data_IF_885339390161
#
_entry.id   IF_885339390161
#
_cell.length_a   1.000
_cell.length_b   1.000
_cell.length_c   1.000
_cell.angle_alpha   90.00
_cell.angle_beta   90.00
_cell.angle_gamma   90.00
#
_symmetry.space_group_name_H-M   'P 1'
#
loop_
_entity.id
_entity.type
_entity.pdbx_description
1 polymer ?
#
# COMPACT_ATOMS: atom_id res chain seq x y z
N UNK A 1 19.94 7.50 3.23
CA UNK A 1 20.71 6.07 3.51
C UNK A 1 19.81 5.17 4.51
N UNK A 2 18.74 3.96 3.42
CA UNK A 2 18.28 3.03 4.27
C UNK A 2 18.51 1.96 3.68
N UNK A 3 19.69 1.08 4.53
CA UNK A 3 19.77 -0.13 4.45
C UNK A 3 20.04 -0.59 6.26
N UNK A 4 19.25 -0.89 7.02
CA UNK A 4 19.23 -1.71 8.09
C UNK A 4 18.92 -3.14 7.53
N UNK A 5 20.61 -3.96 7.96
CA UNK A 5 20.02 -5.17 7.69
C UNK A 5 19.89 -5.92 9.31
N UNK A 6 18.98 -6.29 9.17
CA UNK A 6 18.58 -7.22 10.20
C UNK A 6 16.83 -7.51 11.01
N UNK A 7 15.91 -8.06 10.14
CA UNK A 7 15.38 -9.00 10.77
C UNK A 7 14.11 -9.13 10.14
N UNK A 8 13.69 -10.79 9.70
CA UNK A 8 12.60 -10.90 9.26
C UNK A 8 11.64 -9.80 9.92
N UNK A 9 11.29 -8.67 9.65
CA UNK A 9 10.17 -8.16 10.02
C UNK A 9 8.58 -8.27 9.48
N UNK A 10 8.09 -9.13 10.28
CA UNK A 10 6.56 -9.28 9.85
C UNK A 10 5.72 -8.15 9.35
N UNK A 11 5.10 -7.90 8.27
CA UNK A 11 5.03 -7.17 7.27
C UNK A 11 4.21 -5.98 7.96
N UNK A 12 4.32 -5.27 8.23
CA UNK A 12 4.05 -3.93 8.99
C UNK A 12 2.29 -4.32 9.15
N UNK A 13 1.10 -4.39 9.80
CA UNK A 13 -0.48 -4.33 9.75
C UNK A 13 -0.82 -3.11 9.24
N UNK A 14 0.23 -1.61 9.48
CA UNK A 14 -0.55 -0.70 9.12
C UNK A 14 -0.16 -0.24 7.58
N UNK A 15 0.77 -0.87 7.35
CA UNK A 15 1.22 -0.83 5.73
C UNK A 15 0.16 -1.31 4.78
N UNK A 16 0.03 -2.54 5.22
CA UNK A 16 -0.77 -3.82 4.84
C UNK A 16 -2.20 -2.70 4.78
N UNK A 17 -2.71 -2.06 5.52
CA UNK A 17 -4.37 -1.32 5.41
C UNK A 17 -4.05 -0.51 4.33
N UNK A 18 -2.54 0.37 4.60
CA UNK A 18 -2.28 1.46 3.11
C UNK A 18 -2.52 0.81 1.97
N UNK A 19 -2.02 -0.34 1.54
CA UNK A 19 -1.96 -0.93 0.32
C UNK A 19 -3.90 -1.45 0.01
N UNK A 20 -3.97 -2.18 1.16
CA UNK A 20 -5.33 -2.40 0.59
C UNK A 20 -6.23 -1.45 0.42
N UNK A 21 -6.27 -0.24 0.91
CA UNK A 21 -7.18 0.86 0.31
C UNK A 21 -6.97 1.75 -0.28
N UNK A 22 -5.50 1.53 -0.61
CA UNK A 22 -5.01 2.16 -1.98
C UNK A 22 -5.93 1.09 -3.28
N UNK A 23 -5.36 0.03 -3.48
CA UNK A 23 -6.26 -0.67 -4.09
C UNK A 23 -7.67 -1.38 -4.52
N UNK A 24 -8.28 -0.98 -3.32
CA UNK A 24 -9.70 -1.46 -2.95
C UNK A 24 -10.92 -0.81 -1.95
N UNK A 25 -10.22 0.49 -1.78
CA UNK A 25 -11.06 1.36 -1.22
C UNK A 25 -11.00 2.59 -1.56
N UNK A 26 -12.11 3.17 -0.96
CA UNK A 26 -12.33 4.92 -1.77
C UNK A 26 -10.96 6.01 -1.73
N UNK A 27 -10.89 7.08 -2.40
CA UNK A 27 -10.30 7.79 -2.13
C UNK A 27 -9.97 8.19 -0.39
N UNK A 28 -11.11 8.33 0.06
CA UNK A 28 -11.37 8.87 1.40
C UNK A 28 -11.03 7.73 2.51
N UNK A 29 -11.04 6.24 2.03
CA UNK A 29 -10.43 5.06 2.96
C UNK A 29 -9.22 5.27 2.84
N UNK A 30 -8.45 5.56 1.43
CA UNK A 30 -6.77 5.97 1.69
C UNK A 30 -6.21 6.63 2.48
N UNK A 31 -7.00 7.90 2.13
CA UNK A 31 -6.19 8.88 3.14
C UNK A 31 -6.57 9.06 4.46
N UNK A 32 -7.90 8.43 5.05
CA UNK A 32 -8.06 7.70 6.35
C UNK A 32 -6.34 6.71 7.12
N UNK A 33 -6.47 6.24 5.78
CA UNK A 33 -5.19 5.02 5.74
C UNK A 33 -3.64 5.21 6.54
N UNK A 34 -3.68 6.55 5.28
CA UNK A 34 -2.67 7.30 5.67
C UNK A 34 -2.39 8.45 6.62
N UNK A 35 -3.17 9.16 7.18
CA UNK A 35 -3.26 10.09 8.31
C UNK A 35 -2.88 9.60 9.45
N UNK A 36 -2.49 8.42 9.89
CA UNK A 36 -1.41 7.80 11.11
C UNK A 36 -0.43 8.45 11.12
N UNK A 37 0.32 8.08 9.59
CA UNK A 37 1.51 8.66 9.67
C UNK A 37 2.32 9.88 9.15
N UNK A 38 1.36 10.89 9.06
CA UNK A 38 1.21 12.56 9.47
C UNK A 38 2.22 12.46 8.22
N UNK A 39 1.42 12.51 6.76
CA UNK A 39 2.25 12.88 5.41
C UNK A 39 2.30 14.09 5.64
N UNK A 40 3.38 14.80 4.88
CA UNK A 40 3.41 16.09 4.13
C UNK A 40 2.94 16.68 3.25
N UNK A 41 2.09 17.59 3.01
CA UNK A 41 1.79 18.16 1.67
C UNK A 41 2.16 17.06 0.34
N UNK A 42 3.11 17.45 0.01
CA UNK A 42 3.56 16.63 -1.11
C UNK A 42 3.37 15.50 -1.24
N UNK A 43 3.74 14.77 -0.12
CA UNK A 43 3.68 13.44 0.40
C UNK A 43 2.01 13.19 -0.11
N UNK A 44 1.00 13.92 1.03
CA UNK A 44 -0.16 13.61 0.47
C UNK A 44 -0.99 13.73 -0.85
N UNK A 45 -0.15 14.73 -1.44
CA UNK A 45 -0.66 15.09 -3.12
C UNK A 45 -0.17 13.75 -4.10
N UNK A 46 1.21 13.87 -3.59
CA UNK A 46 1.64 12.45 -4.38
C UNK A 46 0.66 11.04 -4.44
N UNK A 47 0.43 10.75 -2.96
CA UNK A 47 -0.62 9.73 -2.51
C UNK A 47 -2.13 10.19 -3.22
N UNK A 48 -2.75 11.06 -3.43
CA UNK A 48 -3.84 10.94 -3.89
C UNK A 48 -3.78 11.19 -5.52
N UNK A 49 -2.43 11.36 -6.14
CA UNK A 49 -2.50 11.14 -7.87
C UNK A 49 -2.45 9.57 -7.73
N UNK A 50 -1.42 9.04 -7.08
CA UNK A 50 -1.39 6.82 -7.19
C UNK A 50 -2.54 6.93 -7.44
N UNK A 51 -3.62 7.36 -6.46
CA UNK A 51 -4.58 6.52 -5.94
C UNK A 51 -5.55 6.77 -7.27
N UNK A 52 -5.87 7.64 -7.54
CA UNK A 52 -6.61 8.15 -8.94
C UNK A 52 -6.32 7.80 -10.13
N UNK A 53 -4.82 7.18 -10.22
CA UNK A 53 -3.94 6.56 -10.94
C UNK A 53 -4.45 4.90 -11.03
N UNK A 54 -4.49 4.54 -10.14
CA UNK A 54 -5.48 2.99 -9.58
C UNK A 54 -6.50 2.81 -9.33
N UNK A 55 -7.10 3.81 -9.17
CA UNK A 55 -8.57 4.04 -9.66
C UNK A 55 -9.72 3.65 -10.91
N UNK A 56 -8.21 3.92 -12.18
CA UNK A 56 -8.98 3.59 -13.37
C UNK A 56 -8.72 2.46 -13.70
N UNK A 57 -8.05 1.64 -13.39
CA UNK A 57 -7.82 0.20 -13.54
C UNK A 57 -8.84 -1.01 -13.54
N UNK A 58 -9.11 -1.78 -13.86
CA UNK A 58 -10.59 -2.37 -13.85
C UNK A 58 -10.63 -3.34 -12.88
N UNK A 59 -11.52 -3.41 -12.33
CA UNK A 59 -11.12 -4.30 -10.92
C UNK A 59 -10.66 -5.38 -10.91
N UNK A 60 -10.86 -6.52 -11.94
CA UNK A 60 -9.81 -7.45 -12.44
C UNK A 60 -8.61 -7.07 -12.05
N UNK A 61 -7.95 -6.30 -12.02
CA UNK A 61 -6.73 -5.94 -12.36
C UNK A 61 -6.37 -5.88 -11.08
N UNK A 62 -7.23 -4.69 -10.47
CA UNK A 62 -6.45 -5.01 -8.72
C UNK A 62 -6.61 -5.58 -7.99
N UNK A 63 -7.66 -6.91 -8.74
CA UNK A 63 -7.95 -7.78 -7.74
C UNK A 63 -6.60 -8.73 -7.66
N UNK A 64 -6.18 -9.26 -9.32
CA UNK A 64 -4.68 -9.75 -9.53
C UNK A 64 -3.51 -9.32 -8.99
N UNK A 65 -3.58 -7.86 -8.91
CA UNK A 65 -2.77 -6.66 -8.17
C UNK A 65 -2.74 -7.51 -7.02
N UNK A 66 -3.86 -7.55 -5.94
CA UNK A 66 -3.75 -7.64 -4.86
C UNK A 66 -3.24 -9.16 -4.21
N UNK A 67 -3.94 -10.29 -5.48
CA UNK A 67 -3.51 -11.78 -5.24
C UNK A 67 -1.58 -11.69 -5.65
N UNK A 68 -1.07 -10.83 -6.18
CA UNK A 68 0.23 -10.71 -6.70
C UNK A 68 0.69 -10.90 -5.28
N UNK A 69 0.63 -9.20 -4.80
CA UNK A 69 0.70 -8.76 -3.39
C UNK A 69 1.07 -9.98 -2.32
N UNK A 70 -0.38 -10.17 -1.96
CA UNK A 70 -0.44 -11.41 -1.05
C UNK A 70 0.71 -12.66 -1.30
N UNK A 71 0.95 -13.12 -2.95
CA UNK A 71 1.81 -14.17 -2.61
C UNK A 71 3.49 -13.41 -2.11
N UNK A 72 3.71 -12.31 -2.75
CA UNK A 72 5.05 -11.64 -2.49
C UNK A 72 5.19 -12.06 -0.97
N UNK A 73 4.24 -11.26 -0.48
CA UNK A 73 4.40 -11.33 1.57
C UNK A 73 4.54 -12.81 2.35
N UNK A 74 3.57 -13.90 1.03
CA UNK A 74 3.88 -14.94 1.93
C UNK A 74 4.88 -15.84 1.06
N UNK A 75 5.32 -15.31 0.53
CA UNK A 75 6.81 -16.13 -0.25
C UNK A 75 7.87 -15.94 0.81
N UNK A 76 8.54 -17.70 0.98
CA UNK A 76 9.91 -17.54 1.72
C UNK A 76 11.01 -17.21 1.45
N UNK A 77 10.92 -15.69 0.63
CA UNK A 77 11.69 -14.83 0.53
C UNK A 77 11.55 -13.49 1.16
N UNK A 78 10.28 -13.30 1.98
CA UNK A 78 9.69 -12.39 2.86
C UNK A 78 9.71 -12.85 4.32
N UNK A 79 10.09 -14.18 4.85
CA UNK A 79 10.44 -14.23 5.70
C UNK A 79 11.75 -14.53 6.32
#
# INVERSE_FOLDING_TARGET
MFMHPGASAEICPSFLEVIKTLFMGTPSNYEAAMEPFSPDQDMSEAGAQLKMMVDTLPQKARDSIMKLLEKIIKSSLCN
#
